data_IF_146411751310
#
_entry.id   IF_146411751310
#
_cell.length_a   1.000
_cell.length_b   1.000
_cell.length_c   1.000
_cell.angle_alpha   90.00
_cell.angle_beta   90.00
_cell.angle_gamma   90.00
#
_symmetry.space_group_name_H-M   'P 1'
#
loop_
_entity.id
_entity.type
_entity.pdbx_description
1 polymer ?
#
# COMPACT_ATOMS: atom_id res chain seq x y z
N UNK A 1 -23.22 4.56 -20.30
CA UNK A 1 -22.35 5.48 -19.59
C UNK A 1 -21.18 5.77 -20.02
N UNK A 2 -20.47 6.38 -20.37
CA UNK A 2 -18.74 6.14 -21.39
C UNK A 2 -18.16 6.20 -20.24
N UNK A 3 -16.80 5.47 -20.23
CA UNK A 3 -16.16 5.24 -19.22
C UNK A 3 -15.29 6.31 -19.29
N UNK A 4 -14.74 6.76 -18.27
CA UNK A 4 -14.09 7.88 -17.79
C UNK A 4 -12.33 7.84 -18.36
N UNK A 5 -11.90 9.45 -18.93
CA UNK A 5 -10.63 9.26 -19.29
C UNK A 5 -9.86 9.29 -18.31
N UNK A 6 -8.58 8.46 -18.35
CA UNK A 6 -7.40 8.65 -17.59
C UNK A 6 -6.71 10.04 -17.42
N UNK A 7 -6.76 10.47 -18.56
CA UNK A 7 -6.09 12.34 -17.84
C UNK A 7 -6.94 12.93 -17.19
N UNK A 8 -8.37 13.16 -17.35
CA UNK A 8 -9.41 13.62 -16.51
C UNK A 8 -9.32 12.51 -14.92
N UNK A 9 -9.05 11.73 -14.76
CA UNK A 9 -8.91 10.93 -13.86
C UNK A 9 -7.68 11.10 -12.85
N UNK A 10 -6.59 11.40 -13.49
CA UNK A 10 -5.20 11.80 -12.82
C UNK A 10 -5.27 13.30 -12.63
N UNK A 11 -5.71 14.07 -13.30
CA UNK A 11 -5.98 15.70 -13.03
C UNK A 11 -6.92 15.93 -11.53
N UNK A 12 -8.02 15.09 -11.77
CA UNK A 12 -8.93 15.60 -10.72
C UNK A 12 -8.25 14.77 -9.69
N UNK A 13 -7.88 13.32 -9.54
CA UNK A 13 -7.71 12.90 -8.17
C UNK A 13 -6.49 13.51 -7.89
N UNK A 14 -5.61 13.70 -8.36
CA UNK A 14 -4.36 14.57 -7.64
C UNK A 14 -4.67 15.91 -7.08
N UNK A 15 -5.65 16.91 -8.06
CA UNK A 15 -5.69 17.75 -7.57
C UNK A 15 -6.18 17.84 -6.14
N UNK A 16 -7.20 16.73 -5.78
CA UNK A 16 -8.13 16.09 -4.73
C UNK A 16 -6.91 16.11 -3.25
N UNK A 17 -6.09 14.93 -3.75
CA UNK A 17 -5.12 15.14 -3.04
C UNK A 17 -4.42 15.55 -2.42
N UNK A 18 -3.42 16.66 -3.20
CA UNK A 18 -2.73 17.85 -2.33
C UNK A 18 -3.68 18.35 -1.46
N UNK A 19 -4.72 18.16 -1.31
CA UNK A 19 -5.38 19.03 -0.25
C UNK A 19 -5.97 18.23 0.83
N UNK A 20 -6.32 17.08 0.77
CA UNK A 20 -6.98 15.85 1.71
C UNK A 20 -5.62 14.85 1.92
N UNK A 21 -4.52 15.17 1.29
CA UNK A 21 -3.11 13.78 1.95
C UNK A 21 -3.59 13.45 3.47
N UNK A 22 -3.60 12.25 4.07
CA UNK A 22 -3.60 11.98 5.22
C UNK A 22 -2.38 12.44 5.60
N UNK A 23 -1.60 12.94 7.05
CA UNK A 23 -0.21 12.68 7.49
C UNK A 23 0.39 11.44 8.28
N UNK A 24 0.30 10.42 7.31
CA UNK A 24 0.67 9.45 8.35
C UNK A 24 2.36 8.84 8.37
N UNK A 25 2.46 8.68 9.68
CA UNK A 25 4.26 8.22 9.93
C UNK A 25 4.81 8.03 8.62
N UNK A 26 4.44 6.71 8.02
CA UNK A 26 5.36 6.19 6.97
C UNK A 26 5.03 6.92 5.60
N UNK A 27 4.49 7.81 5.70
CA UNK A 27 4.87 8.68 4.55
C UNK A 27 5.71 9.93 4.83
N UNK A 28 6.31 9.99 5.58
CA UNK A 28 7.52 10.56 5.93
C UNK A 28 8.47 10.23 5.82
N UNK A 29 8.78 8.91 5.35
CA UNK A 29 10.03 8.20 5.06
C UNK A 29 9.70 7.43 3.65
N UNK A 30 11.19 7.32 3.16
CA UNK A 30 11.53 6.72 1.78
C UNK A 30 12.19 5.43 2.56
N UNK A 31 12.16 4.95 3.50
CA UNK A 31 13.06 3.73 4.19
C UNK A 31 12.08 2.21 3.37
N UNK A 32 12.75 1.46 3.15
CA UNK A 32 11.71 1.03 2.27
C UNK A 32 11.50 -0.46 3.38
N UNK A 33 12.41 -0.65 4.69
CA UNK A 33 11.98 -1.59 5.83
C UNK A 33 11.10 -0.93 6.37
N UNK A 34 10.90 0.74 6.73
CA UNK A 34 9.90 1.34 7.44
C UNK A 34 8.43 0.82 6.60
N UNK A 35 8.16 1.38 5.58
CA UNK A 35 7.50 0.49 4.39
C UNK A 35 6.84 -0.28 4.41
N UNK A 36 7.98 -1.40 4.36
CA UNK A 36 7.45 -2.77 4.76
C UNK A 36 6.65 -3.07 6.11
N UNK A 37 7.52 -2.62 7.09
CA UNK A 37 6.62 -2.89 8.22
C UNK A 37 5.16 -2.23 8.34
N UNK A 38 5.11 -0.90 7.77
CA UNK A 38 3.53 -0.30 8.06
C UNK A 38 2.70 -1.06 6.91
N UNK A 39 2.96 -1.59 5.44
CA UNK A 39 2.18 -2.50 4.68
C UNK A 39 1.44 -3.83 5.45
N UNK A 40 2.60 -4.44 6.16
CA UNK A 40 2.35 -5.93 6.63
C UNK A 40 1.20 -5.36 8.14
N UNK A 41 1.86 -4.20 9.05
CA UNK A 41 1.06 -3.75 9.65
C UNK A 41 -0.53 -3.31 9.61
N UNK A 42 -1.35 -2.56 8.37
CA UNK A 42 -2.33 -2.24 7.39
C UNK A 42 -2.75 -3.67 7.02
N UNK A 43 -2.59 -4.73 6.68
CA UNK A 43 -3.01 -5.78 6.41
C UNK A 43 -4.34 -6.27 7.89
N UNK A 44 -5.35 -5.85 7.01
CA UNK A 44 -6.54 -6.15 7.83
C UNK A 44 -6.69 -5.30 9.65
N UNK A 45 -5.92 -4.37 9.34
CA UNK A 45 -5.78 -3.75 10.74
C UNK A 45 -6.27 -1.73 10.49
N UNK A 46 -7.11 -1.76 10.97
CA UNK A 46 -7.15 -0.32 10.99
C UNK A 46 -6.17 0.80 11.33
N UNK A 47 -6.00 1.84 10.51
CA UNK A 47 -4.77 3.15 10.30
C UNK A 47 -5.00 3.49 11.66
N UNK A 48 -5.43 3.83 12.50
CA UNK A 48 -5.21 4.77 13.67
C UNK A 48 -4.55 3.51 15.33
N UNK A 49 -5.12 2.30 14.68
CA UNK A 49 -4.37 0.77 15.87
C UNK A 49 -3.09 0.26 15.21
N UNK A 50 -2.86 1.34 13.97
CA UNK A 50 -1.23 0.86 13.58
C UNK A 50 -0.52 2.11 14.11
N UNK A 51 -1.01 3.35 13.70
CA UNK A 51 0.11 4.18 13.72
C UNK A 51 0.93 4.40 15.53
N UNK A 52 0.28 4.21 16.75
CA UNK A 52 1.37 3.81 17.81
C UNK A 52 2.18 2.37 18.08
N UNK A 53 1.43 1.35 17.10
CA UNK A 53 2.42 0.37 17.55
C UNK A 53 3.57 0.90 16.31
N UNK A 54 3.22 1.25 15.20
CA UNK A 54 4.21 1.53 13.89
C UNK A 54 5.42 2.27 14.72
N UNK A 55 5.30 3.00 15.62
CA UNK A 55 6.36 3.43 16.47
C UNK A 55 7.01 3.04 17.68
N UNK A 56 6.34 2.45 18.29
CA UNK A 56 7.06 1.40 19.17
C UNK A 56 7.61 0.18 18.45
N UNK A 57 7.24 -0.52 17.43
CA UNK A 57 7.82 -1.49 16.67
C UNK A 57 9.17 -0.70 16.01
N UNK A 58 9.13 0.25 15.31
CA UNK A 58 10.48 0.54 15.16
C UNK A 58 11.61 1.27 15.60
N UNK A 59 10.97 1.50 17.33
CA UNK A 59 11.77 2.07 18.14
C UNK A 59 12.54 0.63 18.90
N UNK A 60 11.74 -0.54 18.78
CA UNK A 60 12.55 -1.65 19.18
C UNK A 60 13.34 -2.56 18.06
N UNK A 61 13.14 -1.99 16.71
CA UNK A 61 13.54 -2.98 15.95
C UNK A 61 13.79 -1.61 15.13
N UNK A 62 14.68 -1.05 15.20
CA UNK A 62 15.06 0.55 14.10
C UNK A 62 14.96 -0.12 12.36
N UNK A 63 16.23 -0.97 12.83
CA UNK A 63 16.76 -1.67 11.23
C UNK A 63 16.12 -3.02 11.00
N UNK A 64 15.97 -3.54 9.83
CA UNK A 64 15.67 -4.97 9.23
C UNK A 64 16.77 -6.18 9.78
N UNK A 65 18.24 -5.55 10.18
CA UNK A 65 19.25 -6.47 10.78
C UNK A 65 18.81 -6.89 12.01
N UNK A 66 18.01 -5.66 13.08
CA UNK A 66 17.57 -6.09 14.60
C UNK A 66 16.42 -7.08 14.30
N UNK A 67 15.66 -6.69 13.56
CA UNK A 67 13.98 -7.35 13.53
C UNK A 67 15.02 -8.90 13.15
N UNK A 68 15.74 -9.20 12.17
CA UNK A 68 16.42 -10.83 11.77
C UNK A 68 16.89 -11.39 13.27
N UNK A 69 17.89 -10.99 13.98
CA UNK A 69 17.71 -10.95 15.01
C UNK A 69 16.86 -11.49 16.20
N UNK A 70 16.11 -10.48 15.89
CA UNK A 70 14.67 -10.54 17.11
C UNK A 70 14.51 -12.51 17.54
N UNK A 71 13.76 -12.53 18.66
CA UNK A 71 13.09 -14.06 18.73
C UNK A 71 11.96 -13.99 18.82
N UNK A 72 11.41 -15.08 17.61
CA UNK A 72 9.68 -14.91 17.59
C UNK A 72 8.82 -14.86 18.59
N UNK A 73 9.10 -14.92 19.77
CA UNK A 73 7.75 -14.44 20.94
C UNK A 73 8.42 -13.05 20.82
N UNK A 74 9.42 -12.73 21.23
CA UNK A 74 9.51 -10.50 21.59
C UNK A 74 8.74 -10.22 20.50
N UNK A 75 8.87 -10.62 19.12
CA UNK A 75 8.30 -9.64 17.82
C UNK A 75 6.53 -9.93 17.97
N UNK A 76 6.34 -11.00 18.15
CA UNK A 76 4.87 -11.04 18.76
C UNK A 76 4.40 -10.55 20.35
N UNK A 77 5.28 -10.84 20.67
CA UNK A 77 4.59 -9.38 22.08
C UNK A 77 4.67 -8.12 22.13
N UNK A 78 5.90 -7.68 21.32
CA UNK A 78 5.82 -6.00 20.51
C UNK A 78 4.71 -5.80 19.65
N UNK A 79 3.98 -6.76 18.99
CA UNK A 79 3.19 -6.81 17.57
C UNK A 79 1.52 -6.72 18.67
N UNK A 80 1.50 -7.28 19.70
CA UNK A 80 0.13 -7.14 20.18
C UNK A 80 -0.33 -5.67 20.43
N UNK A 81 -1.80 -5.47 20.60
CA UNK A 81 -2.84 -6.01 19.61
C UNK A 81 -3.09 -6.14 18.60
N UNK A 82 -2.40 -6.07 17.46
CA UNK A 82 -3.09 -6.05 16.35
C UNK A 82 -3.86 -7.42 15.51
N UNK A 83 -3.52 -8.26 16.43
CA UNK A 83 -4.09 -9.51 15.56
C UNK A 83 -2.89 -10.04 14.43
N UNK A 84 -4.22 -10.83 13.85
CA UNK A 84 -3.22 -11.93 13.01
C UNK A 84 -1.78 -12.23 13.02
N UNK A 85 -1.73 -13.54 14.71
CA UNK A 85 -0.36 -13.48 15.06
C UNK A 85 1.05 -14.17 14.11
N UNK A 86 0.54 -14.36 12.76
CA UNK A 86 1.36 -14.59 11.49
C UNK A 86 2.10 -13.65 11.20
N UNK A 87 1.54 -12.63 10.90
CA UNK A 87 2.51 -11.48 10.08
C UNK A 87 3.87 -11.46 10.79
N UNK A 88 4.02 -11.00 12.31
CA UNK A 88 5.14 -10.54 12.90
C UNK A 88 6.13 -11.20 12.49
N UNK A 89 5.77 -13.17 12.49
CA UNK A 89 6.78 -13.51 12.27
C UNK A 89 6.87 -13.54 10.53
N UNK A 90 6.17 -13.52 9.81
CA UNK A 90 6.90 -13.44 8.35
C UNK A 90 7.38 -12.46 8.59
N UNK A 91 6.95 -11.35 8.66
CA UNK A 91 8.18 -9.98 8.11
C UNK A 91 9.56 -10.33 9.08
N UNK A 92 9.50 -11.18 10.11
CA UNK A 92 10.43 -11.15 10.80
C UNK A 92 11.39 -12.27 10.03
N UNK A 93 10.64 -13.09 9.67
CA UNK A 93 11.53 -14.00 8.18
C UNK A 93 11.70 -13.27 7.15
N UNK A 94 10.85 -12.49 6.34
CA UNK A 94 11.31 -11.30 5.35
C UNK A 94 12.58 -11.04 5.54
N UNK A 95 12.63 -10.31 6.76
CA UNK A 95 13.87 -9.60 7.60
C UNK A 95 15.50 -10.23 7.65
N UNK A 96 15.05 -11.69 7.99
CA UNK A 96 16.30 -13.10 7.75
C UNK A 96 16.80 -12.98 6.70
N UNK A 97 15.97 -13.45 5.34
CA UNK A 97 16.37 -13.33 3.99
C UNK A 97 17.09 -12.19 3.95
N UNK A 98 16.27 -11.11 3.51
CA UNK A 98 16.87 -9.69 3.32
C UNK A 98 18.15 -9.57 3.77
N UNK A 99 18.75 -10.35 5.57
CA UNK A 99 19.73 -9.97 5.90
C UNK A 99 20.90 -10.94 5.04
N UNK A 100 20.04 -12.08 4.66
CA UNK A 100 21.12 -13.36 4.69
C UNK A 100 21.43 -13.54 3.03
N UNK A 101 20.72 -13.13 2.13
CA UNK A 101 20.59 -13.30 0.72
C UNK A 101 20.46 -11.77 -0.17
N UNK A 102 20.23 -10.78 0.77
CA UNK A 102 20.53 -9.49 0.10
C UNK A 102 21.21 -8.56 0.46
N UNK A 103 21.70 -8.96 1.81
CA UNK A 103 23.02 -8.28 2.69
C UNK A 103 22.29 -6.78 3.09
N UNK A 104 21.05 -7.16 3.55
CA UNK A 104 20.47 -6.41 4.45
C UNK A 104 20.13 -4.81 4.05
N UNK A 105 19.78 -5.26 2.85
CA UNK A 105 19.22 -4.54 1.58
C UNK A 105 17.62 -5.16 1.00
N UNK A 106 16.45 -4.59 1.36
CA UNK A 106 15.46 -4.25 0.56
C UNK A 106 15.39 -4.48 -1.00
N UNK A 107 15.05 -5.72 -1.60
CA UNK A 107 15.20 -5.06 -2.95
C UNK A 107 14.33 -4.35 -3.66
N UNK A 108 14.57 -3.75 -4.52
CA UNK A 108 13.84 -2.93 -5.69
C UNK A 108 13.59 -2.98 -7.11
N UNK A 109 13.21 -4.60 -6.91
CA UNK A 109 12.15 -5.69 -8.05
C UNK A 109 11.05 -5.88 -7.87
N UNK A 110 10.43 -6.65 -8.60
CA UNK A 110 9.21 -7.08 -8.02
C UNK A 110 9.81 -8.71 -8.47
N UNK A 111 10.44 -9.41 -8.73
CA UNK A 111 11.11 -10.51 -8.64
C UNK A 111 11.69 -10.51 -7.29
N UNK A 112 12.44 -9.91 -7.12
CA UNK A 112 13.08 -9.93 -5.69
C UNK A 112 12.55 -9.89 -4.50
N UNK A 113 11.23 -8.79 -4.50
CA UNK A 113 10.39 -8.28 -3.40
C UNK A 113 9.25 -9.76 -3.88
N UNK A 114 8.51 -10.69 -4.75
CA UNK A 114 7.76 -11.45 -4.76
C UNK A 114 8.15 -12.97 -4.35
N UNK A 115 10.02 -13.26 -4.63
CA UNK A 115 10.24 -14.12 -3.99
C UNK A 115 10.50 -14.65 -2.33
N UNK A 116 10.16 -13.56 -1.65
CA UNK A 116 9.82 -13.51 -0.53
C UNK A 116 8.62 -14.14 0.40
N UNK A 117 8.31 -15.12 0.99
CA UNK A 117 7.12 -15.52 1.75
C UNK A 117 6.57 -14.66 2.65
N UNK A 118 5.32 -14.14 2.04
CA UNK A 118 4.22 -13.27 2.69
C UNK A 118 4.19 -11.67 1.83
N UNK A 119 5.35 -11.41 1.07
CA UNK A 119 5.46 -10.24 0.16
C UNK A 119 4.33 -10.95 -0.86
N UNK A 120 3.14 -10.70 -1.17
CA UNK A 120 1.75 -10.66 -2.73
C UNK A 120 2.19 -9.46 -3.43
N UNK A 121 1.86 -9.44 -4.29
CA UNK A 121 1.51 -8.04 -5.80
C UNK A 121 1.26 -6.62 -5.34
N UNK A 122 0.32 -6.90 -4.17
CA UNK A 122 0.26 -5.57 -3.44
C UNK A 122 1.20 -5.07 -2.67
N UNK A 123 2.10 -5.68 -2.07
CA UNK A 123 3.22 -5.53 -1.08
C UNK A 123 4.11 -4.93 -1.48
N UNK A 124 4.67 -5.76 -2.73
CA UNK A 124 5.73 -5.58 -3.51
C UNK A 124 5.54 -4.02 -4.43
N UNK A 125 4.40 -4.31 -4.80
CA UNK A 125 3.93 -2.75 -5.93
C UNK A 125 4.09 -1.50 -4.85
N UNK A 126 3.78 -2.12 -3.73
CA UNK A 126 3.58 -0.42 -2.26
C UNK A 126 4.97 -0.27 -2.05
N UNK A 127 5.80 -1.03 -2.19
CA UNK A 127 7.19 -0.80 -1.76
C UNK A 127 8.20 -0.17 -3.01
N UNK A 128 7.73 -0.55 -3.75
CA UNK A 128 8.54 -0.34 -4.92
C UNK A 128 7.55 1.00 -5.39
N UNK A 129 6.89 1.19 -5.09
CA UNK A 129 6.11 2.82 -5.21
C UNK A 129 6.59 3.58 -4.14
N UNK A 130 6.55 3.74 -3.10
CA UNK A 130 6.24 4.10 -1.63
C UNK A 130 8.21 4.33 -1.25
N UNK A 131 8.57 3.16 -1.35
CA UNK A 131 10.50 3.26 -1.03
C UNK A 131 11.34 4.04 -1.98
N UNK A 132 11.32 3.20 -3.17
CA UNK A 132 11.95 3.43 -4.46
C UNK A 132 11.23 4.55 -5.37
N UNK A 133 9.96 5.28 -5.23
CA UNK A 133 9.34 5.62 -6.51
C UNK A 133 9.24 5.59 -7.90
N UNK A 134 8.83 3.67 -7.82
CA UNK A 134 8.52 3.27 -9.06
C UNK A 134 7.46 3.41 -9.59
N UNK A 135 6.89 3.54 -11.13
CA UNK A 135 5.37 3.31 -11.03
C UNK A 135 4.56 2.16 -10.81
N UNK A 136 5.02 1.88 -9.94
CA UNK A 136 4.64 0.63 -9.34
C UNK A 136 3.44 0.36 -9.40
N UNK A 137 1.98 -0.58 -9.71
CA UNK A 137 0.80 -0.34 -9.45
C UNK A 137 0.28 -1.09 -8.06
N UNK A 138 -0.84 -0.60 -7.65
CA UNK A 138 -1.25 -1.11 -6.16
C UNK A 138 -2.80 -1.48 -6.40
N UNK A 139 -3.01 -2.45 -6.18
CA UNK A 139 -4.55 -2.46 -5.87
C UNK A 139 -5.15 -3.25 -4.56
N UNK A 140 -5.17 -2.94 -4.05
CA UNK A 140 -6.28 -2.63 -2.15
C UNK A 140 -7.63 -2.89 -2.74
N UNK A 141 -8.50 -3.29 -2.05
CA UNK A 141 -10.26 -3.46 -1.89
C UNK A 141 -10.89 -1.42 -2.19
N UNK A 142 -10.21 -0.54 -1.52
CA UNK A 142 -10.11 0.88 -2.06
C UNK A 142 -9.69 1.27 -3.38
N UNK A 143 -8.63 1.02 -3.95
CA UNK A 143 -8.60 0.92 -4.94
C UNK A 143 -9.48 0.21 -6.09
N UNK A 144 -9.25 -0.85 -6.13
CA UNK A 144 -10.24 -1.83 -6.52
C UNK A 144 -11.96 -1.26 -6.98
N UNK A 145 -12.60 -0.69 -5.72
CA UNK A 145 -13.37 -0.05 -6.10
C UNK A 145 -13.77 1.08 -6.34
N UNK A 146 -12.59 2.12 -6.54
CA UNK A 146 -12.50 3.49 -7.00
C UNK A 146 -12.46 3.23 -8.66
N UNK A 147 -11.68 2.14 -9.15
CA UNK A 147 -11.53 2.24 -10.39
C UNK A 147 -12.23 1.46 -11.32
N UNK A 148 -12.81 0.45 -10.52
CA UNK A 148 -14.11 -0.11 -10.64
C UNK A 148 -15.51 0.65 -11.02
N UNK A 149 -15.69 1.89 -9.90
CA UNK A 149 -16.79 2.81 -9.73
C UNK A 149 -16.77 3.84 -11.23
N UNK A 150 -15.21 4.30 -11.27
CA UNK A 150 -15.10 5.24 -12.22
C UNK A 150 -14.93 4.89 -13.70
N UNK A 151 -14.23 3.58 -14.00
CA UNK A 151 -13.82 3.15 -14.88
C UNK A 151 -15.15 2.33 -16.07
N UNK A 152 -16.48 2.15 -14.82
CA UNK A 152 -17.32 0.97 -15.18
C UNK A 152 -16.91 -1.11 -15.15
N UNK A 153 -15.66 -1.08 -14.59
CA UNK A 153 -15.25 -2.30 -14.78
C UNK A 153 -16.05 -3.40 -14.05
N UNK A 154 -17.09 -4.29 -15.09
CA UNK A 154 -18.11 -5.19 -14.65
C UNK A 154 -17.66 -6.59 -14.52
N UNK A 155 -17.30 -6.57 -15.30
CA UNK A 155 -17.14 -8.27 -16.14
C UNK A 155 -16.14 -9.12 -15.19
N UNK A 156 -17.26 -9.94 -14.20
CA UNK A 156 -16.69 -10.49 -13.31
C UNK A 156 -15.43 -11.68 -13.53
N UNK A 157 -15.20 -12.38 -14.52
CA UNK A 157 -13.91 -13.54 -14.68
C UNK A 157 -12.90 -13.04 -15.14
N UNK A 158 -12.53 -11.46 -15.61
CA UNK A 158 -11.41 -10.78 -16.09
C UNK A 158 -11.10 -9.92 -14.83
N UNK A 159 -12.23 -9.36 -14.05
CA UNK A 159 -12.25 -7.97 -13.25
C UNK A 159 -10.80 -8.09 -12.52
N UNK A 160 -10.12 -8.81 -12.48
CA UNK A 160 -8.89 -9.27 -11.48
C UNK A 160 -8.01 -8.56 -11.76
N UNK A 161 -7.60 -8.93 -13.37
CA UNK A 161 -6.36 -8.55 -14.33
C UNK A 161 -6.98 -6.95 -14.85
N UNK A 162 -8.33 -6.55 -15.32
CA UNK A 162 -8.49 -5.65 -15.48
C UNK A 162 -8.41 -4.51 -14.83
N UNK A 163 -8.28 -4.86 -13.17
CA UNK A 163 -7.92 -3.73 -12.41
C UNK A 163 -6.43 -3.77 -11.90
N UNK A 164 -5.87 -4.48 -12.11
CA UNK A 164 -4.26 -4.34 -12.28
C UNK A 164 -3.41 -3.43 -13.48
N UNK A 165 -4.00 -3.66 -14.97
CA UNK A 165 -4.04 -3.07 -16.25
C UNK A 165 -4.04 -1.68 -15.98
N UNK A 166 -5.52 -1.36 -15.24
CA UNK A 166 -5.89 -0.19 -15.21
C UNK A 166 -4.94 0.56 -14.14
N UNK A 167 -4.86 -0.05 -12.89
CA UNK A 167 -3.85 0.64 -12.35
C UNK A 167 -2.56 1.16 -12.76
N UNK A 168 -2.05 0.15 -13.51
CA UNK A 168 -1.10 0.26 -14.34
C UNK A 168 -1.10 2.25 -15.12
N UNK A 169 -1.92 1.72 -15.91
CA UNK A 169 -2.34 3.26 -16.96
C UNK A 169 -2.73 4.15 -16.64
N UNK A 170 -3.43 4.26 -14.79
CA UNK A 170 -3.77 5.48 -14.08
C UNK A 170 -2.30 6.17 -13.58
N UNK A 171 -1.04 5.70 -13.66
CA UNK A 171 0.01 5.71 -13.31
C UNK A 171 0.94 6.79 -14.17
N UNK A 172 0.65 8.40 -13.99
CA UNK A 172 1.51 9.25 -14.68
C UNK A 172 2.75 8.86 -14.60
N UNK A 173 3.61 8.54 -15.56
CA UNK A 173 5.33 8.67 -15.70
C UNK A 173 5.89 9.47 -14.85
N UNK A 174 6.60 9.03 -13.64
CA UNK A 174 7.38 9.48 -12.29
C UNK A 174 6.44 9.21 -10.96
N UNK A 175 5.22 9.35 -11.24
CA UNK A 175 4.20 9.85 -10.34
C UNK A 175 3.27 8.27 -9.30
N UNK A 176 3.82 7.63 -9.61
CA UNK A 176 3.82 6.17 -9.22
C UNK A 176 3.32 6.19 -7.50
N UNK A 177 4.34 6.98 -6.74
CA UNK A 177 3.56 7.43 -5.40
C UNK A 177 2.96 8.56 -5.15
N UNK A 178 2.45 9.23 -5.69
CA UNK A 178 1.20 10.61 -5.74
C UNK A 178 0.05 10.07 -6.08
N UNK A 179 0.00 9.09 -6.97
CA UNK A 179 -1.36 8.39 -7.96
C UNK A 179 -1.61 7.30 -6.73
N UNK A 180 -0.95 6.59 -6.38
CA UNK A 180 -0.97 5.20 -5.69
C UNK A 180 -1.61 5.92 -4.50
N UNK A 181 -1.30 6.52 -3.30
CA UNK A 181 -1.49 7.49 -2.45
C UNK A 181 -2.73 7.96 -2.30
N UNK A 182 -2.91 9.01 -3.59
CA UNK A 182 -4.15 9.64 -3.98
C UNK A 182 -5.58 8.28 -3.69
N UNK A 183 -5.30 7.28 -4.38
CA UNK A 183 -5.92 6.44 -4.81
C UNK A 183 -6.53 5.39 -3.67
N UNK A 184 -6.09 5.22 -2.64
CA UNK A 184 -5.80 4.49 -1.20
C UNK A 184 -7.07 5.90 -0.64
N UNK A 185 -6.12 6.91 -0.33
CA UNK A 185 -6.81 7.98 0.18
C UNK A 185 -8.49 8.54 -0.10
N UNK A 186 -8.70 8.50 -1.69
CA UNK A 186 -9.86 8.53 -2.02
C UNK A 186 -11.01 7.75 -2.22
N UNK A 187 -10.20 6.24 -2.11
CA UNK A 187 -11.28 5.41 -1.61
C UNK A 187 -11.41 4.98 -0.76
N UNK A 188 -10.61 5.77 0.29
CA UNK A 188 -11.09 5.04 1.89
C UNK A 188 -11.96 6.39 2.61
N UNK A 189 -11.75 7.69 2.07
CA UNK A 189 -12.45 8.93 2.66
C UNK A 189 -13.39 9.00 1.97
N UNK A 190 -13.74 8.93 0.49
CA UNK A 190 -14.39 9.79 -0.28
C UNK A 190 -15.11 8.68 -1.30
N UNK A 191 -15.05 7.45 -1.70
CA UNK A 191 -15.53 6.54 -2.53
C UNK A 191 -15.63 4.98 -1.66
N UNK A 192 -16.35 5.05 -0.40
CA UNK A 192 -16.57 4.91 0.85
C UNK A 192 -17.48 3.36 -0.06
N UNK A 193 -17.06 2.26 0.86
CA UNK A 193 -17.81 0.67 0.38
C UNK A 193 -19.23 1.00 0.50
N UNK A 194 -19.97 1.24 2.13
CA UNK A 194 -21.36 1.78 2.21
C UNK A 194 -21.96 3.17 1.76
N UNK A 195 -21.13 4.29 1.87
CA UNK A 195 -22.11 5.67 2.03
C UNK A 195 -21.15 6.13 1.50
N UNK A 196 -20.42 6.17 -0.13
CA UNK A 196 -19.67 6.95 -0.72
C UNK A 196 -20.23 8.71 -1.01
N UNK A 197 -19.67 9.40 -1.19
CA UNK A 197 -19.79 11.28 -1.11
C UNK A 197 -19.87 11.42 -2.59
N UNK A 198 -20.71 10.86 -3.33
CA UNK A 198 -21.20 10.76 -4.47
C UNK A 198 -22.09 12.12 -4.94
N UNK A 199 -22.66 13.09 -4.29
CA UNK A 199 -22.96 14.51 -4.46
C UNK A 199 -21.66 15.42 -4.86
N UNK A 200 -20.40 15.28 -3.67
CA UNK A 200 -19.30 16.23 -3.37
C UNK A 200 -18.24 15.66 -3.83
N UNK A 201 -18.23 14.30 -4.82
CA UNK A 201 -17.55 13.61 -5.33
C UNK A 201 -16.54 14.42 -6.42
N UNK A 202 -14.89 14.89 -6.06
CA UNK A 202 -13.99 15.59 -6.98
C UNK A 202 -14.10 14.56 -8.51
N UNK A 203 -14.22 13.53 -8.40
CA UNK A 203 -14.04 12.29 -9.43
C UNK A 203 -15.72 12.20 -10.22
N UNK A 204 -16.88 12.56 -9.70
CA UNK A 204 -18.45 12.85 -10.12
C UNK A 204 -17.82 13.65 -11.81
N UNK A 205 -18.48 13.05 -12.49
CA UNK A 205 -18.73 13.57 -14.62
C UNK A 205 -19.90 14.52 -14.32
N UNK A 206 -19.28 15.42 -14.81
CA UNK A 206 -20.72 16.51 -15.00
C UNK A 206 -21.48 15.99 -16.38
#
# INVERSE_FOLDING_TARGET
>A
MSAGSVPSFQRRLLAWYRRHQRPLPWRRTRDPYKILVSEIMLQQTQVDRVIPKYHEFLRRYPTVKELAKARPAEVRKVWYPLGYNIRPIRLRNIARVVVQEHGGRIPDSYDGLLAMDGIGRYTAGAVLSFAFNQDAPIVDTNVARLLQRYFGVSNPSRKRRRLWELAGRVIPRGKGYDINQAMMDFGSLVCTARRPQCPTCALRRS
#
